data_IF_657123197058
#
_entry.id   IF_657123197058
#
_cell.length_a   1.000
_cell.length_b   1.000
_cell.length_c   1.000
_cell.angle_alpha   90.00
_cell.angle_beta   90.00
_cell.angle_gamma   90.00
#
_symmetry.space_group_name_H-M   'P 1'
#
loop_
_entity.id
_entity.type
_entity.pdbx_description
1 polymer ?
#
# COMPACT_ATOMS: atom_id res chain seq x y z
N UNK A 1 28.59 -5.92 10.52
CA UNK A 1 27.04 -5.02 10.96
C UNK A 1 27.48 -3.92 10.66
N UNK A 2 27.39 -3.08 9.40
CA UNK A 2 27.36 -1.98 8.44
C UNK A 2 26.05 -1.18 8.86
N UNK A 3 25.74 0.02 9.26
CA UNK A 3 25.20 0.75 9.63
C UNK A 3 25.05 1.57 8.20
N UNK A 4 26.25 1.69 7.44
CA UNK A 4 26.13 2.82 5.86
C UNK A 4 25.91 3.91 6.05
N UNK A 5 26.85 4.54 7.85
CA UNK A 5 27.09 5.98 8.84
C UNK A 5 25.14 6.03 8.92
N UNK A 6 24.32 5.76 9.05
CA UNK A 6 23.00 6.21 9.91
C UNK A 6 23.04 5.68 10.92
N UNK A 7 22.09 6.51 12.17
CA UNK A 7 22.26 6.45 13.62
C UNK A 7 21.30 5.80 13.88
N UNK A 8 20.40 5.44 13.59
CA UNK A 8 20.16 3.35 13.81
C UNK A 8 19.44 3.17 12.42
N UNK A 9 19.82 1.67 12.16
CA UNK A 9 18.62 0.33 11.44
C UNK A 9 18.23 -0.12 11.65
N UNK A 10 16.36 -0.44 11.48
CA UNK A 10 15.53 -1.55 12.38
C UNK A 10 15.99 -1.82 11.24
N UNK A 11 15.81 -3.71 11.20
CA UNK A 11 15.26 -4.50 10.68
C UNK A 11 13.87 -5.67 10.70
N UNK A 12 12.81 -5.42 9.99
CA UNK A 12 11.64 -5.85 10.17
C UNK A 12 11.34 -7.09 9.00
N UNK A 13 11.43 -8.39 10.07
CA UNK A 13 10.83 -9.38 9.43
C UNK A 13 9.23 -9.55 8.71
N UNK A 14 8.78 -9.57 7.71
CA UNK A 14 7.63 -9.64 6.76
C UNK A 14 6.56 -10.41 7.56
N UNK A 15 6.81 -11.03 8.52
CA UNK A 15 6.11 -11.38 9.46
C UNK A 15 5.12 -10.72 10.70
N UNK A 16 6.54 -9.74 10.96
CA UNK A 16 6.27 -8.54 12.02
C UNK A 16 4.97 -7.72 11.41
N UNK A 17 5.09 -7.43 10.09
CA UNK A 17 4.61 -6.31 9.32
C UNK A 17 3.02 -6.66 9.14
N UNK A 18 2.85 -7.98 8.35
CA UNK A 18 1.82 -9.16 8.54
C UNK A 18 0.94 -9.18 9.69
N UNK A 19 1.73 -9.21 10.67
CA UNK A 19 0.79 -9.24 11.75
C UNK A 19 0.47 -8.02 12.36
N UNK A 20 0.86 -6.94 12.38
CA UNK A 20 0.41 -5.74 12.06
C UNK A 20 -0.89 -4.88 11.25
N UNK A 21 -0.66 -5.78 9.92
CA UNK A 21 -1.14 -5.26 9.08
C UNK A 21 -3.10 -6.31 8.91
N UNK A 22 -2.38 -7.63 10.04
CA UNK A 22 -3.62 -8.12 10.30
C UNK A 22 -4.22 -7.34 11.62
N UNK A 23 -4.20 -7.21 12.31
CA UNK A 23 -4.62 -6.30 13.67
C UNK A 23 -5.29 -5.19 12.96
N UNK A 24 -4.66 -4.39 12.11
CA UNK A 24 -4.88 -3.18 11.64
C UNK A 24 -6.26 -3.55 11.22
N UNK A 25 -6.37 -4.71 9.77
CA UNK A 25 -7.45 -5.39 9.48
C UNK A 25 -8.61 -5.45 10.44
N UNK A 26 -8.64 -6.40 11.45
CA UNK A 26 -9.82 -6.85 12.42
C UNK A 26 -10.03 -5.56 13.26
N UNK A 27 -9.20 -4.08 13.62
CA UNK A 27 -9.60 -3.16 14.64
C UNK A 27 -10.50 -2.43 13.36
N UNK A 28 -10.59 -2.74 12.24
CA UNK A 28 -11.56 -1.72 10.62
C UNK A 28 -10.67 -0.44 10.78
N UNK A 29 -9.30 -0.47 10.60
CA UNK A 29 -8.46 0.41 10.33
C UNK A 29 -8.63 1.12 8.91
N UNK A 30 -8.93 0.00 8.01
CA UNK A 30 -8.85 0.05 6.93
C UNK A 30 -10.22 1.13 6.02
N UNK A 31 -10.11 2.24 5.80
CA UNK A 31 -11.44 2.68 5.03
C UNK A 31 -11.98 2.23 4.16
N UNK A 32 -13.53 1.89 4.44
CA UNK A 32 -14.41 1.88 3.02
C UNK A 32 -14.43 3.12 2.54
N UNK A 33 -14.98 2.99 1.04
CA UNK A 33 -15.40 3.89 0.44
C UNK A 33 -16.73 3.60 0.05
N UNK A 34 -17.34 4.84 0.60
CA UNK A 34 -18.82 4.56 0.13
C UNK A 34 -19.35 5.67 -0.66
N UNK A 35 -19.78 5.94 -2.06
CA UNK A 35 -20.68 6.62 -2.44
C UNK A 35 -21.95 5.90 -3.33
N UNK A 36 -22.73 7.52 -4.14
CA UNK A 36 -23.64 6.88 -5.11
C UNK A 36 -22.91 7.70 -6.37
N UNK A 37 -22.48 7.17 -7.87
CA UNK A 37 -22.49 7.27 -8.73
C UNK A 37 -24.41 7.34 -9.78
N UNK A 38 -24.52 8.64 -10.00
CA UNK A 38 -25.57 9.25 -11.26
C UNK A 38 -25.31 8.70 -12.45
N UNK A 39 -26.03 7.65 -12.74
CA UNK A 39 -25.48 7.98 -14.49
C UNK A 39 -25.84 9.30 -15.15
N UNK A 40 -24.87 9.40 -16.26
CA UNK A 40 -24.86 10.63 -17.24
C UNK A 40 -25.96 10.39 -18.14
N UNK A 41 -27.26 10.27 -17.92
CA UNK A 41 -28.17 10.03 -19.20
C UNK A 41 -29.14 11.18 -18.99
N UNK A 42 -29.36 11.83 -20.70
CA UNK A 42 -29.93 13.49 -20.16
C UNK A 42 -31.50 12.78 -20.14
N UNK A 43 -32.48 13.43 -19.44
CA UNK A 43 -33.91 13.39 -19.97
C UNK A 43 -34.72 12.73 -19.65
N UNK A 44 -34.38 11.70 -18.27
CA UNK A 44 -34.73 10.60 -17.55
C UNK A 44 -36.00 11.47 -17.02
N UNK A 45 -37.05 10.42 -17.10
CA UNK A 45 -38.34 10.56 -16.65
C UNK A 45 -38.61 10.55 -14.78
N UNK A 46 -38.68 11.54 -14.37
CA UNK A 46 -39.04 11.36 -12.51
C UNK A 46 -39.07 10.30 -12.11
N UNK A 47 -40.03 9.32 -12.88
CA UNK A 47 -40.54 7.71 -12.30
C UNK A 47 -39.29 7.15 -12.27
N UNK A 48 -37.88 7.38 -13.17
CA UNK A 48 -36.74 6.45 -13.27
C UNK A 48 -35.97 6.85 -12.86
N UNK A 49 -35.73 8.37 -12.12
CA UNK A 49 -34.65 9.10 -11.75
C UNK A 49 -33.69 8.24 -10.05
N UNK A 50 -34.71 7.44 -9.33
CA UNK A 50 -34.53 6.68 -8.44
C UNK A 50 -33.23 5.32 -9.02
N UNK A 51 -33.44 4.85 -10.20
CA UNK A 51 -32.87 3.72 -11.35
C UNK A 51 -31.16 4.62 -11.78
N UNK A 52 -31.43 5.82 -11.70
CA UNK A 52 -30.00 5.88 -11.99
C UNK A 52 -28.76 6.17 -11.62
N UNK A 53 -28.86 5.90 -10.25
CA UNK A 53 -28.33 5.92 -9.07
C UNK A 53 -27.42 5.08 -8.65
N UNK A 54 -26.15 4.56 -8.85
CA UNK A 54 -25.34 3.19 -8.47
C UNK A 54 -24.94 3.70 -7.09
N UNK A 55 -25.21 2.95 -5.98
CA UNK A 55 -24.68 2.89 -4.45
C UNK A 55 -23.48 2.02 -4.91
N UNK A 56 -22.38 2.30 -4.17
CA UNK A 56 -21.05 1.80 -3.96
C UNK A 56 -20.29 2.01 -3.02
N UNK A 57 -19.80 0.18 -2.17
CA UNK A 57 -19.24 0.75 -1.35
C UNK A 57 -17.69 -0.34 -1.78
N UNK A 58 -16.32 0.30 -1.42
CA UNK A 58 -15.34 -0.54 -2.02
C UNK A 58 -14.34 -0.55 -0.37
N UNK A 59 -14.31 -1.62 -0.28
CA UNK A 59 -13.62 -1.88 1.33
C UNK A 59 -12.42 -3.65 0.80
N UNK A 60 -11.75 -3.77 1.92
CA UNK A 60 -11.27 -4.87 1.60
C UNK A 60 -11.76 -6.36 2.46
N UNK A 61 -11.90 -6.95 1.59
CA UNK A 61 -12.65 -8.74 1.77
C UNK A 61 -11.90 -9.46 2.99
N UNK A 62 -10.44 -8.84 2.98
CA UNK A 62 -9.22 -10.06 3.82
C UNK A 62 -8.30 -8.98 4.34
N UNK A 63 -7.23 -9.40 5.46
CA UNK A 63 -6.08 -8.64 5.35
C UNK A 63 -5.41 -8.86 4.23
N UNK A 64 -4.66 -7.67 4.26
CA UNK A 64 -3.38 -7.52 3.22
C UNK A 64 -2.51 -8.46 3.83
N UNK A 65 -1.46 -8.85 2.52
CA UNK A 65 -0.34 -9.48 2.64
C UNK A 65 0.79 -9.01 2.42
N UNK A 66 1.84 -8.91 2.79
CA UNK A 66 3.29 -8.31 2.51
C UNK A 66 4.59 -9.66 2.74
N UNK A 67 4.46 -9.75 0.98
CA UNK A 67 5.91 -10.51 0.99
C UNK A 67 7.21 -9.77 0.61
N UNK A 68 8.53 -10.26 1.19
CA UNK A 68 9.65 -9.96 0.18
C UNK A 68 9.78 -10.84 -1.00
N UNK A 69 10.32 -10.66 -1.61
CA UNK A 69 10.71 -11.48 -3.30
C UNK A 69 12.06 -11.87 -3.06
N UNK A 70 12.60 -13.08 -3.75
CA UNK A 70 13.30 -12.99 -3.62
C UNK A 70 14.69 -12.23 -4.73
N UNK A 71 14.15 -11.92 -5.68
CA UNK A 71 14.37 -10.39 -6.72
C UNK A 71 14.82 -9.11 -5.64
N UNK A 72 14.48 -9.20 -4.23
CA UNK A 72 14.92 -7.85 -3.70
C UNK A 72 13.55 -6.90 -3.93
N UNK A 73 11.76 -6.94 -4.23
CA UNK A 73 10.75 -6.32 -4.45
C UNK A 73 9.96 -6.98 -3.07
N UNK A 74 9.33 -5.94 -3.32
CA UNK A 74 8.11 -5.68 -2.31
C UNK A 74 6.98 -6.29 -3.20
N UNK A 75 5.91 -7.29 -2.14
CA UNK A 75 4.89 -7.93 -3.07
C UNK A 75 3.85 -7.48 -1.88
N UNK A 76 2.32 -7.29 -2.45
CA UNK A 76 1.42 -7.11 -2.03
C UNK A 76 0.34 -7.28 -2.50
N UNK A 77 -0.12 -8.30 -1.64
CA UNK A 77 -1.70 -9.15 -2.31
C UNK A 77 -2.35 -8.13 -0.98
N UNK A 78 -3.44 -7.70 -2.22
CA UNK A 78 -4.66 -7.22 -1.51
C UNK A 78 -5.79 -8.01 -2.37
N UNK A 79 -7.28 -8.46 -1.36
CA UNK A 79 -8.74 -8.73 -1.68
C UNK A 79 -9.18 -7.88 -1.14
N UNK A 80 -9.54 -7.40 -2.24
CA UNK A 80 -10.74 -5.78 -2.38
C UNK A 80 -12.15 -6.39 -2.36
N UNK A 81 -13.42 -6.23 -1.85
CA UNK A 81 -14.81 -6.23 -2.19
C UNK A 81 -15.19 -4.97 -2.47
N UNK A 82 -16.08 -5.16 -3.63
CA UNK A 82 -16.84 -3.99 -4.34
C UNK A 82 -18.53 -4.58 -4.31
N UNK A 83 -19.68 -3.50 -3.34
CA UNK A 83 -21.02 -3.82 -3.39
C UNK A 83 -21.71 -2.77 -3.60
N UNK A 84 -22.18 -2.86 -5.15
CA UNK A 84 -23.04 -2.24 -5.76
C UNK A 84 -24.52 -2.52 -5.62
N UNK A 85 -25.14 -1.26 -5.15
CA UNK A 85 -26.56 -1.19 -5.09
C UNK A 85 -27.37 -0.45 -6.25
N UNK A 86 -27.82 -1.71 -7.10
CA UNK A 86 -28.71 -0.70 -8.60
C UNK A 86 -30.03 -0.57 -8.04
N UNK A 87 -30.58 -0.15 -9.10
CA UNK A 87 -31.84 -0.38 -9.08
C UNK A 87 -32.85 -0.12 -7.91
N UNK A 88 -32.48 0.27 -7.16
CA UNK A 88 -32.92 0.69 -5.97
C UNK A 88 -33.02 0.07 -4.63
N UNK A 89 -32.54 -1.00 -5.23
CA UNK A 89 -32.40 -2.10 -3.68
C UNK A 89 -31.40 -3.35 -4.31
N UNK A 90 -31.14 -3.77 -5.55
CA UNK A 90 -30.32 -4.87 -5.68
C UNK A 90 -28.58 -4.53 -5.74
N UNK A 91 -28.19 -5.51 -4.72
CA UNK A 91 -26.95 -5.93 -4.01
C UNK A 91 -26.25 -6.73 -5.64
N UNK A 92 -24.80 -6.63 -5.91
CA UNK A 92 -24.00 -7.18 -6.56
C UNK A 92 -23.02 -7.02 -5.72
N UNK A 93 -22.21 -8.21 -5.45
CA UNK A 93 -20.95 -8.11 -4.55
C UNK A 93 -19.55 -8.54 -6.06
N UNK A 94 -18.83 -7.78 -5.75
CA UNK A 94 -17.62 -8.45 -6.66
C UNK A 94 -16.60 -8.37 -5.46
N UNK A 95 -15.56 -9.28 -5.86
CA UNK A 95 -14.42 -9.96 -4.87
C UNK A 95 -13.26 -9.76 -5.89
N UNK A 96 -12.05 -8.62 -6.08
CA UNK A 96 -10.81 -9.16 -6.41
C UNK A 96 -9.60 -9.19 -5.91
N UNK A 97 -9.06 -9.51 -6.27
CA UNK A 97 -7.72 -10.38 -5.43
C UNK A 97 -6.45 -9.93 -6.61
N UNK A 98 -5.52 -8.91 -6.12
CA UNK A 98 -4.30 -8.01 -6.83
C UNK A 98 -3.07 -8.45 -6.08
N UNK A 99 -1.92 -8.42 -6.73
CA UNK A 99 -0.90 -8.35 -6.63
C UNK A 99 0.23 -7.66 -7.43
N UNK A 100 0.63 -6.82 -6.25
CA UNK A 100 0.93 -5.84 -6.37
C UNK A 100 2.75 -5.73 -6.25
N UNK A 101 3.46 -5.62 -7.12
CA UNK A 101 4.85 -5.62 -6.59
C UNK A 101 5.94 -4.18 -6.84
N UNK A 102 5.99 -3.69 -5.80
CA UNK A 102 6.78 -2.75 -5.78
C UNK A 102 7.83 -2.36 -5.02
N UNK A 103 9.09 -1.31 -4.95
CA UNK A 103 10.17 -0.82 -4.83
C UNK A 103 10.16 0.17 -3.76
N UNK A 104 10.17 0.27 -2.69
CA UNK A 104 10.38 1.30 -1.63
C UNK A 104 11.67 1.92 -2.07
N UNK A 105 11.91 3.35 -2.26
CA UNK A 105 12.91 4.58 -2.37
C UNK A 105 12.61 5.23 -1.47
N UNK A 106 13.91 5.90 -1.03
CA UNK A 106 14.00 7.37 -0.63
C UNK A 106 14.75 8.23 -1.03
N UNK A 107 14.39 9.28 -1.08
CA UNK A 107 15.28 10.78 -1.95
C UNK A 107 15.73 10.97 -0.57
N UNK A 108 16.98 11.17 0.27
CA UNK A 108 17.58 11.90 0.84
C UNK A 108 17.71 13.29 0.63
N UNK A 109 17.53 13.79 -0.47
CA UNK A 109 17.25 15.35 -0.75
C UNK A 109 16.14 16.11 -0.64
N UNK A 110 14.93 15.55 -0.93
CA UNK A 110 13.94 16.01 -0.48
C UNK A 110 12.84 15.24 0.73
N UNK A 111 13.66 14.41 0.99
CA UNK A 111 13.40 13.46 2.41
C UNK A 111 11.80 12.95 2.12
N UNK A 112 11.69 12.60 1.05
CA UNK A 112 10.69 11.90 0.36
C UNK A 112 11.19 10.16 0.23
N UNK A 113 9.93 9.48 0.75
CA UNK A 113 9.41 8.43 0.92
C UNK A 113 8.52 8.28 -0.16
N UNK A 114 8.80 7.45 -0.99
CA UNK A 114 8.18 6.81 -2.33
C UNK A 114 8.26 4.72 -2.26
N UNK A 115 7.03 4.79 -2.98
CA UNK A 115 7.01 3.20 -3.61
C UNK A 115 6.54 3.50 -4.50
N UNK A 116 7.50 2.77 -5.42
CA UNK A 116 7.59 2.45 -7.09
C UNK A 116 7.03 1.40 -6.86
N UNK A 117 5.99 1.19 -7.84
CA UNK A 117 4.77 -0.13 -8.05
C UNK A 117 5.23 -0.33 -9.77
N UNK A 118 5.88 -1.42 -9.73
CA UNK A 118 6.69 -1.97 -11.14
C UNK A 118 5.41 -2.77 -11.66
N UNK A 119 4.61 -3.02 -11.21
CA UNK A 119 3.47 -4.04 -11.69
C UNK A 119 2.27 -4.75 -11.05
N UNK A 120 1.30 -4.47 -11.68
CA UNK A 120 0.21 -5.58 -11.00
C UNK A 120 -0.46 -6.50 -11.26
N UNK A 121 -1.22 -7.33 -10.90
CA UNK A 121 -1.85 -8.76 -11.73
C UNK A 121 -3.05 -8.61 -10.54
N UNK A 122 -4.23 -8.54 -11.38
CA UNK A 122 -5.73 -9.52 -11.07
C UNK A 122 -5.42 -11.06 -11.25
N UNK A 123 -5.56 -11.58 -9.93
CA UNK A 123 -4.94 -12.72 -9.88
C UNK A 123 -6.62 -13.79 -9.88
N UNK A 124 -7.66 -12.99 -9.25
CA UNK A 124 -8.80 -13.58 -9.24
C UNK A 124 -10.03 -12.64 -9.65
N UNK A 125 -11.20 -12.90 -9.63
CA UNK A 125 -12.47 -11.71 -9.85
C UNK A 125 -13.03 -12.72 -9.26
N UNK A 126 -14.67 -12.69 -8.50
CA UNK A 126 -15.50 -13.51 -7.88
C UNK A 126 -16.61 -12.89 -7.87
N UNK A 127 -17.47 -12.95 -8.63
CA UNK A 127 -18.82 -12.10 -8.18
C UNK A 127 -19.80 -13.50 -7.31
N UNK A 128 -20.68 -12.52 -6.71
CA UNK A 128 -21.53 -12.74 -5.29
C UNK A 128 -21.03 -14.23 -4.77
N UNK A 129 -19.79 -14.20 -4.48
CA UNK A 129 -18.45 -15.25 -3.89
C UNK A 129 -19.13 -16.65 -4.44
N UNK A 130 -19.74 -16.78 -5.86
CA UNK A 130 -19.91 -18.28 -6.36
C UNK A 130 -19.14 -17.90 -7.85
N UNK A 131 -18.90 -17.03 -8.40
CA UNK A 131 -18.55 -17.34 -9.90
C UNK A 131 -17.27 -16.42 -10.12
N UNK A 132 -16.25 -17.45 -10.43
CA UNK A 132 -14.99 -17.35 -10.61
C UNK A 132 -15.23 -16.88 -12.06
N UNK A 133 -14.41 -15.54 -12.52
CA UNK A 133 -14.36 -15.18 -13.87
C UNK A 133 -13.29 -16.23 -14.54
N UNK A 134 -13.47 -16.79 -16.12
CA UNK A 134 -12.96 -17.73 -16.46
C UNK A 134 -11.21 -16.93 -16.91
N UNK A 135 -10.12 -17.19 -16.80
CA UNK A 135 -8.98 -17.62 -16.87
C UNK A 135 -8.60 -16.39 -17.97
N UNK A 136 -9.38 -16.93 -19.57
CA UNK A 136 -9.63 -15.79 -20.53
C UNK A 136 -9.95 -14.72 -20.40
N UNK A 137 -10.79 -14.32 -19.65
CA UNK A 137 -11.55 -13.06 -19.23
C UNK A 137 -10.30 -12.43 -18.30
N UNK A 138 -9.69 -13.05 -17.12
CA UNK A 138 -8.76 -12.46 -16.60
C UNK A 138 -7.85 -11.89 -17.49
N UNK A 139 -6.93 -12.58 -18.20
CA UNK A 139 -5.63 -12.57 -18.79
C UNK A 139 -6.53 -11.03 -19.83
N UNK A 140 -7.75 -10.73 -20.19
CA UNK A 140 -7.93 -9.61 -20.98
C UNK A 140 -8.05 -8.56 -19.96
N UNK A 141 -8.79 -8.62 -18.76
CA UNK A 141 -8.39 -7.99 -17.57
C UNK A 141 -7.03 -7.02 -17.05
N UNK A 142 -6.38 -8.32 -16.97
CA UNK A 142 -4.65 -8.09 -16.89
C UNK A 142 -4.27 -7.30 -18.20
N UNK A 143 -4.59 -7.66 -19.43
CA UNK A 143 -4.20 -6.76 -20.55
C UNK A 143 -4.72 -5.29 -20.92
N UNK A 144 -5.91 -5.07 -20.34
CA UNK A 144 -6.49 -3.70 -20.15
C UNK A 144 -5.78 -3.33 -18.74
N UNK A 145 -5.39 -3.54 -17.39
CA UNK A 145 -4.97 -2.88 -16.26
C UNK A 145 -3.79 -2.97 -16.86
N UNK A 146 -2.64 -3.57 -18.02
CA UNK A 146 -1.21 -3.24 -17.97
C UNK A 146 -1.04 -1.83 -18.95
N UNK A 147 -2.30 -1.90 -20.04
CA UNK A 147 -2.57 -0.92 -20.43
C UNK A 147 -2.56 0.63 -19.74
N UNK A 148 -3.27 0.24 -19.24
CA UNK A 148 -3.93 1.67 -18.21
C UNK A 148 -2.76 2.06 -17.22
N UNK A 149 -2.03 -0.02 -16.54
CA UNK A 149 -0.60 0.58 -16.10
C UNK A 149 0.35 1.65 -16.61
N UNK A 150 0.17 0.84 -18.01
CA UNK A 150 1.64 1.66 -18.80
C UNK A 150 1.00 3.24 -19.53
N UNK A 151 0.46 3.66 -19.66
CA UNK A 151 -0.54 5.13 -19.84
C UNK A 151 -0.51 5.82 -18.31
N UNK A 152 -0.76 4.91 -17.50
CA UNK A 152 -0.44 5.49 -15.78
C UNK A 152 0.48 6.08 -15.17
N UNK A 153 1.84 4.84 -15.66
CA UNK A 153 3.46 4.80 -15.48
C UNK A 153 3.73 5.83 -15.78
N UNK A 154 3.20 6.38 -17.15
CA UNK A 154 4.17 7.65 -18.21
C UNK A 154 3.07 8.94 -17.86
N UNK A 155 1.95 8.93 -16.86
CA UNK A 155 1.40 10.45 -16.41
C UNK A 155 1.44 10.18 -15.03
N UNK A 156 2.30 11.02 -14.50
CA UNK A 156 1.59 11.43 -12.38
C UNK A 156 0.74 10.70 -11.70
N UNK A 157 1.40 9.50 -11.14
CA UNK A 157 1.24 9.25 -9.98
C UNK A 157 1.31 7.49 -9.63
N UNK A 158 2.30 7.19 -9.52
CA UNK A 158 2.80 6.08 -8.93
C UNK A 158 3.67 5.96 -7.81
N UNK A 159 4.51 7.16 -7.22
CA UNK A 159 5.20 7.96 -5.71
C UNK A 159 4.19 7.95 -5.13
N UNK A 160 3.41 6.83 -4.45
CA UNK A 160 3.00 7.18 -3.26
C UNK A 160 4.03 8.23 -2.45
N UNK A 161 3.85 9.31 -2.40
CA UNK A 161 4.51 10.00 -1.37
C UNK A 161 4.35 9.97 0.23
N UNK A 162 4.51 9.34 0.64
CA UNK A 162 4.61 9.51 2.27
C UNK A 162 5.54 10.50 2.53
N UNK A 163 4.82 11.68 2.59
CA UNK A 163 5.50 13.05 3.06
C UNK A 163 6.13 13.17 4.23
N UNK A 164 6.98 13.51 4.36
CA UNK A 164 8.46 13.23 4.89
C UNK A 164 8.09 13.23 6.21
N UNK A 165 8.67 12.45 6.75
CA UNK A 165 8.62 11.01 7.88
C UNK A 165 10.02 11.64 8.91
N UNK A 166 9.72 13.15 9.42
CA UNK A 166 10.01 13.73 10.12
C UNK A 166 9.39 13.41 11.39
N UNK A 167 9.68 12.53 12.87
CA UNK A 167 9.14 12.55 13.65
C UNK A 167 9.92 12.93 14.70
N UNK A 168 8.64 13.82 15.78
CA UNK A 168 9.72 14.29 16.60
C UNK A 168 9.09 13.65 18.14
N UNK A 169 9.88 12.60 18.40
CA UNK A 169 9.83 12.08 19.96
C UNK A 169 9.93 12.38 20.82
N UNK A 170 8.90 12.73 22.00
CA UNK A 170 8.98 13.28 23.54
C UNK A 170 10.38 11.99 24.01
N UNK A 171 11.28 13.11 24.36
CA UNK A 171 12.21 12.44 25.39
C UNK A 171 11.87 12.19 26.97
N UNK A 172 11.51 10.93 27.65
CA UNK A 172 11.40 10.91 29.02
C UNK A 172 11.90 11.76 29.87
N UNK A 173 11.32 12.76 30.30
CA UNK A 173 11.73 13.60 31.91
C UNK A 173 12.34 14.85 30.99
N UNK A 174 11.71 15.01 29.82
CA UNK A 174 11.76 16.63 28.84
C UNK A 174 10.30 17.33 29.59
N UNK A 175 11.11 18.43 29.82
CA UNK A 175 9.38 19.62 29.89
C UNK A 175 8.83 19.50 28.09
N UNK A 176 7.31 19.62 28.75
CA UNK A 176 6.65 19.48 27.18
C UNK A 176 7.25 20.87 26.06
N UNK A 177 7.15 20.67 25.19
CA UNK A 177 7.54 21.68 23.76
C UNK A 177 8.34 21.10 23.09
N UNK A 178 8.04 21.68 21.94
CA UNK A 178 9.02 21.17 20.28
C UNK A 178 10.52 21.02 20.99
N UNK A 179 10.57 22.47 21.18
CA UNK A 179 11.94 22.58 21.34
C UNK A 179 12.76 21.10 22.27
N UNK A 180 11.94 20.64 22.84
CA UNK A 180 12.66 19.29 23.66
C UNK A 180 12.19 18.06 23.01
N UNK A 181 12.03 17.84 21.84
CA UNK A 181 11.38 16.37 21.07
C UNK A 181 12.82 16.35 21.02
N UNK A 182 13.01 14.67 19.99
CA UNK A 182 13.94 14.31 19.69
C UNK A 182 13.79 14.87 18.10
N UNK A 183 14.47 15.33 17.00
CA UNK A 183 14.18 14.75 15.49
C UNK A 183 14.70 13.92 15.11
N UNK A 184 13.56 13.09 14.11
CA UNK A 184 14.23 11.81 14.00
C UNK A 184 13.39 11.77 12.63
N UNK A 185 14.21 11.61 11.97
CA UNK A 185 14.54 11.76 9.91
C UNK A 185 14.45 10.34 9.64
N UNK A 186 13.81 9.80 8.71
CA UNK A 186 13.84 8.75 8.22
C UNK A 186 15.22 8.89 6.70
N UNK A 187 16.24 7.67 6.79
CA UNK A 187 17.52 8.05 6.14
C UNK A 187 17.52 7.12 5.36
N UNK A 188 16.78 5.89 5.18
CA UNK A 188 16.61 5.16 3.88
C UNK A 188 15.35 3.73 4.48
N UNK A 189 15.38 2.99 2.97
CA UNK A 189 14.46 1.66 3.38
C UNK A 189 15.09 1.07 2.26
N UNK A 190 15.30 -0.38 2.83
CA UNK A 190 16.07 -1.49 1.80
C UNK A 190 15.51 -2.26 1.98
N UNK A 191 15.28 -3.41 1.31
CA UNK A 191 14.88 -5.24 1.20
C UNK A 191 16.20 -6.06 0.88
N UNK A 192 15.83 -6.74 2.02
CA UNK A 192 17.19 -7.48 2.01
C UNK A 192 16.07 -9.39 2.11
N UNK A 193 16.36 -9.94 0.69
CA UNK A 193 15.95 -11.15 0.29
C UNK A 193 16.20 -12.46 1.62
N UNK A 194 15.34 -13.21 2.12
CA UNK A 194 13.99 -13.26 1.63
C UNK A 194 13.50 -13.13 2.24
N UNK A 195 12.75 -12.17 3.30
CA UNK A 195 12.29 -11.80 4.33
C UNK A 195 11.92 -10.76 4.74
N UNK A 196 13.23 -9.99 4.86
CA UNK A 196 13.69 -8.88 5.37
C UNK A 196 13.54 -7.28 4.92
N UNK A 197 13.02 -6.45 5.50
CA UNK A 197 12.83 -5.35 5.14
C UNK A 197 13.70 -4.25 6.25
N UNK A 198 14.73 -3.01 5.92
CA UNK A 198 14.95 -2.11 6.71
C UNK A 198 15.34 -0.60 6.88
N UNK A 199 14.47 -0.54 7.56
CA UNK A 199 14.44 0.83 8.22
C UNK A 199 15.27 1.90 8.35
N UNK A 200 16.22 2.46 8.16
CA UNK A 200 17.45 3.77 8.65
C UNK A 200 17.04 4.75 9.05
N UNK A 201 17.24 5.47 10.12
CA UNK A 201 16.85 6.60 10.74
C UNK A 201 18.55 7.70 11.05
N UNK A 202 17.78 8.78 11.00
CA UNK A 202 18.81 9.65 11.38
C UNK A 202 18.05 10.63 12.59
N UNK A 203 19.12 10.91 13.68
CA UNK A 203 18.65 11.86 14.53
C UNK A 203 19.18 12.79 14.48
N UNK A 204 18.45 13.97 15.47
CA UNK A 204 19.11 15.53 15.62
C UNK A 204 19.71 16.30 14.57
N UNK A 205 18.75 15.67 13.03
CA UNK A 205 18.94 16.49 11.73
C UNK A 205 19.83 15.84 11.17
N UNK A 206 20.56 15.56 11.62
CA UNK A 206 21.66 14.34 10.54
C UNK A 206 20.90 13.74 9.35
N UNK A 207 21.62 14.13 8.08
CA UNK A 207 21.55 13.71 6.51
C UNK A 207 22.36 12.80 5.77
N UNK A 208 22.99 11.99 6.28
CA UNK A 208 24.16 11.33 6.03
C UNK A 208 24.19 10.06 5.84
N UNK A 209 24.58 9.11 5.38
CA UNK A 209 24.54 7.88 5.47
C UNK A 209 24.20 7.34 4.24
N UNK A 210 24.41 5.79 2.87
CA UNK A 210 24.62 5.35 2.14
C UNK A 210 23.77 3.86 2.65
N UNK A 211 22.17 3.62 1.63
CA UNK A 211 21.89 2.35 1.66
C UNK A 211 22.53 1.21 1.22
N UNK A 212 23.12 1.68 -0.18
CA UNK A 212 24.21 0.45 -0.40
C UNK A 212 24.91 -0.12 0.40
N UNK A 213 25.62 0.69 1.42
CA UNK A 213 26.43 0.30 2.53
C UNK A 213 25.79 -0.15 3.79
N UNK A 214 24.29 -0.18 3.84
CA UNK A 214 23.70 -1.03 5.08
C UNK A 214 23.72 -2.83 4.62
N UNK A 215 23.58 -3.17 5.70
CA UNK A 215 24.07 -4.99 5.24
C UNK A 215 23.01 -5.35 6.50
N UNK A 216 22.76 -6.53 5.77
CA UNK A 216 21.61 -7.44 6.65
C UNK A 216 21.89 -8.01 7.99
N UNK A 217 21.64 -7.87 8.91
CA UNK A 217 22.43 -7.89 10.41
C UNK A 217 22.17 -9.29 10.87
N UNK A 218 20.53 -9.78 10.33
CA UNK A 218 20.20 -11.36 10.78
C UNK A 218 20.87 -11.89 9.60
N UNK A 219 21.62 -11.60 8.42
CA UNK A 219 21.71 -12.80 7.54
C UNK A 219 20.35 -13.41 7.02
N UNK A 220 19.09 -13.15 6.90
CA UNK A 220 17.65 -14.17 6.63
C UNK A 220 17.25 -14.35 8.29
N UNK A 221 18.08 -14.25 8.94
CA UNK A 221 17.95 -15.72 10.29
C UNK A 221 16.99 -14.36 11.31
N UNK A 222 15.84 -14.17 11.22
CA UNK A 222 14.67 -13.63 12.43
C UNK A 222 13.77 -15.25 13.13
N UNK A 223 14.51 -15.68 14.38
CA UNK A 223 14.13 -16.33 14.94
C UNK A 223 12.88 -15.94 15.86
#
# INVERSE_FOLDING_TARGET
MNTGGFDVVMELHEDLLNSFLKIAYCLGKFPAFEGVYTLPVPDVPDDLEEFMDIGYRVSLAREPVFAVTDAGELQITVRGEAVFTVLGAIEFDLEAQFTIAAIPEFDPATRQFSVECTFATVDDVELDNQYHLPASVLAKLNQILAIGMEAFLTDEVMTIELSPVLFSAELPFMPAGDAYKLPIGLGAARVFPPSVVAGAVNLLGYTGGSPAAVSDFTHGNHI
#
